data_IF_463240173061
#
_entry.id   IF_463240173061
#
_cell.length_a   1.000
_cell.length_b   1.000
_cell.length_c   1.000
_cell.angle_alpha   90.00
_cell.angle_beta   90.00
_cell.angle_gamma   90.00
#
_symmetry.space_group_name_H-M   'P 1'
#
loop_
_entity.id
_entity.type
_entity.pdbx_description
1 polymer ?
#
# COMPACT_ATOMS: atom_id res chain seq x y z
N UNK A 1 -0.80 28.35 -3.43
CA UNK A 1 -0.92 27.24 -3.22
C UNK A 1 -0.86 25.93 -3.06
N UNK A 2 -1.40 24.97 -3.27
CA UNK A 2 -1.31 23.79 -3.04
C UNK A 2 -0.14 22.89 -3.07
N UNK A 3 1.10 23.28 -4.32
CA UNK A 3 1.97 22.89 -4.56
C UNK A 3 3.00 23.03 -3.24
N UNK A 4 2.81 24.68 -2.45
CA UNK A 4 3.59 24.10 -1.44
C UNK A 4 3.63 23.28 -0.37
N UNK A 5 2.62 22.51 -0.44
CA UNK A 5 2.38 21.02 0.53
C UNK A 5 3.30 20.64 -0.21
N UNK A 6 3.29 19.78 -1.35
CA UNK A 6 4.12 18.83 -2.23
C UNK A 6 5.62 18.59 -1.75
N UNK A 7 5.99 20.03 -1.71
CA UNK A 7 7.79 20.18 -1.04
C UNK A 7 7.52 19.49 0.30
N UNK A 8 7.17 19.26 1.25
CA UNK A 8 7.01 18.53 2.70
C UNK A 8 6.16 16.90 2.28
N UNK A 9 5.62 16.77 1.31
CA UNK A 9 5.27 15.49 1.59
C UNK A 9 6.11 14.25 1.50
N UNK A 10 5.80 13.69 2.16
CA UNK A 10 7.19 12.41 2.18
C UNK A 10 7.11 11.47 0.65
N UNK A 11 8.40 10.93 0.48
CA UNK A 11 8.64 10.14 -0.86
C UNK A 11 7.53 8.53 -0.42
N UNK A 12 7.67 7.99 -1.78
CA UNK A 12 6.24 6.68 -1.24
C UNK A 12 7.07 6.01 -0.88
N UNK A 13 8.80 5.64 -0.72
CA UNK A 13 9.06 4.57 0.51
C UNK A 13 9.85 5.40 1.58
N UNK A 14 9.54 6.42 1.78
CA UNK A 14 9.42 7.02 3.46
C UNK A 14 7.92 6.50 3.90
N UNK A 15 7.10 6.65 3.17
CA UNK A 15 5.58 6.24 3.42
C UNK A 15 5.53 4.49 3.45
N UNK A 16 6.03 3.76 2.39
CA UNK A 16 6.36 2.57 2.85
C UNK A 16 7.31 2.05 4.12
N UNK A 17 7.76 2.69 4.49
CA UNK A 17 8.71 2.40 5.65
C UNK A 17 8.21 2.50 7.13
N UNK A 18 7.21 3.44 6.95
CA UNK A 18 6.51 4.52 8.03
C UNK A 18 5.27 3.37 8.21
N UNK A 19 4.72 2.34 7.30
CA UNK A 19 3.23 1.86 7.27
C UNK A 19 3.81 0.30 7.72
N UNK A 20 5.04 -0.04 7.20
CA UNK A 20 5.91 -1.84 7.87
C UNK A 20 6.06 -1.06 9.20
N UNK A 21 6.61 0.03 9.62
CA UNK A 21 7.51 0.61 10.86
C UNK A 21 5.87 0.33 11.56
N UNK A 22 4.92 0.66 11.54
CA UNK A 22 3.77 0.86 12.05
C UNK A 22 3.28 -0.50 12.53
N UNK A 23 2.78 -1.22 11.31
CA UNK A 23 2.46 -2.96 11.42
C UNK A 23 3.61 -3.39 12.61
N UNK A 24 5.01 -3.48 12.58
CA UNK A 24 5.59 -4.03 13.68
C UNK A 24 5.29 -3.86 14.75
N UNK A 25 4.85 -2.24 14.92
CA UNK A 25 4.11 -1.92 16.57
C UNK A 25 3.14 -2.31 16.58
N UNK A 26 2.17 -2.25 16.30
CA UNK A 26 0.75 -2.39 16.14
C UNK A 26 -0.16 -3.26 15.81
N UNK A 27 0.80 -4.31 14.55
CA UNK A 27 0.24 -5.45 13.55
C UNK A 27 -0.58 -6.61 15.16
N UNK A 28 -1.78 -7.12 14.63
CA UNK A 28 -2.06 -8.28 15.17
C UNK A 28 -1.44 -9.48 14.88
N UNK A 29 -1.62 -10.32 15.92
CA UNK A 29 -1.03 -11.51 15.79
C UNK A 29 -0.94 -12.65 14.22
N UNK A 30 -0.48 -13.37 13.80
CA UNK A 30 -0.77 -13.74 12.44
C UNK A 30 -1.04 -13.35 11.05
N UNK A 31 -0.37 -11.40 11.31
CA UNK A 31 -0.64 -11.13 10.23
C UNK A 31 0.84 -10.68 9.36
N UNK A 32 1.01 -10.00 8.29
CA UNK A 32 1.86 -9.47 7.70
C UNK A 32 1.79 -8.54 6.95
N UNK A 33 2.71 -7.39 6.82
CA UNK A 33 2.62 -5.96 5.85
C UNK A 33 4.10 -6.30 5.54
N UNK A 34 4.20 -6.86 4.35
CA UNK A 34 5.40 -6.16 3.13
C UNK A 34 5.23 -5.75 1.83
N UNK A 35 6.78 -5.24 1.82
CA UNK A 35 7.03 -3.97 0.87
C UNK A 35 7.61 -5.16 -0.26
N UNK A 36 6.57 -4.51 -1.60
CA UNK A 36 6.97 -6.15 -2.76
C UNK A 36 7.80 -4.41 -3.66
N UNK A 37 8.63 -5.33 -3.84
CA UNK A 37 10.17 -4.41 -4.42
C UNK A 37 9.86 -4.42 -5.98
N UNK A 38 9.15 -3.64 -6.27
CA UNK A 38 8.38 -3.39 -8.22
C UNK A 38 9.33 -1.88 -8.50
N UNK A 39 9.95 -2.06 -8.30
CA UNK A 39 10.13 -0.11 -8.67
C UNK A 39 10.31 0.12 -9.97
N UNK A 40 11.49 -0.98 -10.01
CA UNK A 40 12.22 -1.11 -11.21
C UNK A 40 12.33 -2.14 -12.47
N UNK A 41 10.92 -2.92 -12.23
CA UNK A 41 10.57 -3.97 -13.03
C UNK A 41 11.22 -3.75 -14.89
N UNK A 42 11.73 -3.06 -14.84
CA UNK A 42 11.87 -2.23 -16.46
C UNK A 42 13.18 -3.49 -16.59
N UNK A 43 12.87 -4.06 -17.57
CA UNK A 43 13.92 -5.22 -18.26
C UNK A 43 14.72 -6.17 -17.71
N UNK A 44 14.27 -6.50 -16.35
CA UNK A 44 14.93 -7.39 -15.25
C UNK A 44 13.63 -8.88 -15.70
N UNK A 45 13.81 -9.67 -15.94
CA UNK A 45 13.00 -11.00 -15.83
C UNK A 45 12.41 -11.12 -14.45
N UNK A 46 11.04 -12.00 -15.08
CA UNK A 46 10.84 -11.77 -13.90
C UNK A 46 10.13 -11.13 -12.82
N UNK A 47 10.10 -9.78 -13.18
CA UNK A 47 9.40 -8.90 -12.44
C UNK A 47 8.37 -8.04 -13.21
N UNK A 48 7.05 -8.05 -13.28
CA UNK A 48 5.59 -7.77 -13.82
C UNK A 48 5.70 -6.07 -13.12
N UNK A 49 5.13 -5.49 -14.02
CA UNK A 49 4.65 -3.93 -14.22
C UNK A 49 3.05 -3.93 -13.30
N UNK A 50 3.39 -2.74 -12.54
CA UNK A 50 2.30 -2.57 -11.66
C UNK A 50 1.78 -3.40 -10.80
N UNK A 51 2.39 -3.95 -10.19
CA UNK A 51 2.16 -4.89 -8.83
C UNK A 51 2.02 -3.57 -7.75
N UNK A 52 1.45 -3.62 -6.52
CA UNK A 52 1.46 -2.60 -5.75
C UNK A 52 2.50 -2.40 -4.68
N UNK A 53 2.45 -1.65 -4.06
CA UNK A 53 3.76 -1.40 -2.79
C UNK A 53 3.68 -2.40 -1.76
N UNK A 54 2.62 -2.76 -1.48
CA UNK A 54 2.71 -3.49 0.05
C UNK A 54 1.48 -5.16 -0.65
N UNK A 55 2.07 -6.37 -0.07
CA UNK A 55 1.26 -7.58 0.39
C UNK A 55 1.07 -7.37 1.75
N UNK A 56 -0.13 -7.84 2.23
CA UNK A 56 -1.20 -7.70 3.40
C UNK A 56 -1.80 -8.98 3.87
N UNK A 57 -1.39 -10.02 4.62
CA UNK A 57 -1.82 -10.98 5.34
C UNK A 57 -1.92 -10.90 6.26
N UNK A 58 -3.79 -11.15 7.02
CA UNK A 58 -4.43 -11.31 8.40
C UNK A 58 -5.13 -12.18 8.37
N UNK A 59 -5.38 -12.93 10.00
CA UNK A 59 -6.87 -13.47 10.12
C UNK A 59 -8.05 -12.67 9.62
N UNK A 60 -8.50 -13.54 8.70
CA UNK A 60 -9.74 -13.05 8.05
C UNK A 60 -9.63 -12.01 6.76
N UNK A 61 -8.33 -12.15 6.34
CA UNK A 61 -7.90 -11.59 5.28
C UNK A 61 -6.54 -11.84 4.40
N UNK A 62 -7.22 -13.27 3.88
CA UNK A 62 -6.51 -14.41 3.39
C UNK A 62 -5.20 -13.44 2.53
N UNK A 63 -5.55 -12.47 1.67
CA UNK A 63 -4.40 -11.19 0.93
C UNK A 63 -5.08 -10.33 0.90
N UNK A 64 -4.79 -9.21 0.65
CA UNK A 64 -4.86 -7.90 0.41
C UNK A 64 -3.50 -7.24 -0.15
N UNK A 65 -3.95 -6.28 -1.14
CA UNK A 65 -2.91 -5.44 -1.67
C UNK A 65 -3.31 -3.75 -1.60
N UNK A 66 -1.96 -2.98 -1.25
CA UNK A 66 -2.38 -1.99 -1.33
C UNK A 66 -0.92 -1.18 -1.94
N UNK A 67 -1.60 -0.23 -3.02
CA UNK A 67 -0.90 0.93 -3.80
C UNK A 67 -0.74 2.41 -3.10
N UNK A 68 0.52 2.73 -2.67
CA UNK A 68 0.38 3.79 -1.71
C UNK A 68 1.21 4.76 -3.22
N UNK A 69 0.41 5.91 -2.87
CA UNK A 69 0.70 7.43 -3.59
C UNK A 69 1.19 8.52 -2.79
N UNK A 70 2.17 8.90 -2.74
CA UNK A 70 2.68 10.29 -2.14
C UNK A 70 1.58 11.88 -1.86
N UNK A 71 0.47 11.97 -3.07
CA UNK A 71 -0.03 12.74 -2.96
C UNK A 71 -1.32 12.49 -4.63
N UNK A 72 -2.36 13.18 -4.16
CA UNK A 72 -3.50 13.37 -5.33
C UNK A 72 -3.12 13.50 -6.48
N UNK A 73 -2.15 14.24 -6.69
CA UNK A 73 -1.98 14.81 -8.08
C UNK A 73 -0.70 13.26 -8.59
N UNK A 74 -0.36 12.60 -7.81
CA UNK A 74 0.65 11.40 -8.51
C UNK A 74 -0.08 9.84 -8.78
N UNK A 75 -0.17 9.75 -10.51
CA UNK A 75 -0.45 9.30 -11.66
C UNK A 75 -0.46 7.78 -10.94
N UNK A 76 -1.71 7.21 -11.40
CA UNK A 76 -1.98 5.67 -11.18
C UNK A 76 -1.69 5.13 -13.06
N UNK A 77 -0.90 4.20 -13.07
CA UNK A 77 -0.52 3.70 -13.80
C UNK A 77 -1.09 3.27 -14.86
N UNK A 78 -1.36 2.84 -16.17
CA UNK A 78 -2.59 1.66 -17.02
C UNK A 78 -2.30 0.44 -16.44
N UNK A 79 -0.91 0.29 -16.02
CA UNK A 79 -0.29 -1.13 -15.09
C UNK A 79 -1.10 -1.22 -14.27
N UNK A 80 -1.17 -0.36 -12.95
CA UNK A 80 -1.69 -0.66 -12.02
C UNK A 80 -3.23 -0.66 -11.63
N UNK A 81 -3.67 -0.23 -12.63
CA UNK A 81 -5.35 -0.42 -13.38
C UNK A 81 -5.94 -1.45 -13.62
N UNK A 82 -4.77 -1.82 -14.65
CA UNK A 82 -5.58 -3.43 -15.03
C UNK A 82 -5.31 -4.61 -13.64
N UNK A 83 -4.26 -3.78 -13.05
CA UNK A 83 -3.98 -5.12 -11.31
C UNK A 83 -4.85 -5.07 -10.69
N UNK A 84 -5.35 -3.83 -10.51
CA UNK A 84 -6.51 -3.33 -9.78
C UNK A 84 -7.95 -4.17 -10.18
N UNK A 85 -8.05 -4.43 -11.55
CA UNK A 85 -9.07 -4.91 -12.32
C UNK A 85 -8.80 -6.49 -12.04
N UNK A 86 -7.93 -6.86 -12.14
CA UNK A 86 -7.92 -8.22 -11.99
C UNK A 86 -7.94 -8.93 -10.65
N UNK A 87 -7.28 -7.85 -9.37
CA UNK A 87 -7.72 -8.22 -8.05
C UNK A 87 -9.26 -8.16 -7.89
N UNK A 88 -10.30 -7.10 -8.19
CA UNK A 88 -11.45 -7.00 -8.51
C UNK A 88 -12.20 -8.26 -9.08
N UNK A 89 -12.11 -8.76 -10.17
CA UNK A 89 -12.42 -9.91 -10.45
C UNK A 89 -12.18 -10.79 -9.71
N UNK A 90 -11.32 -11.19 -9.18
CA UNK A 90 -10.93 -12.45 -8.39
C UNK A 90 -10.83 -12.33 -6.72
N UNK A 91 -11.46 -11.34 -6.48
CA UNK A 91 -12.17 -10.78 -5.11
C UNK A 91 -11.16 -10.55 -4.21
N UNK A 92 -9.87 -10.04 -4.77
CA UNK A 92 -9.27 -9.68 -3.96
C UNK A 92 -9.02 -8.55 -3.08
N UNK A 93 -9.00 -8.07 -1.83
CA UNK A 93 -9.15 -6.59 -1.80
C UNK A 93 -7.83 -6.00 -2.07
N UNK A 94 -8.02 -4.84 -2.83
CA UNK A 94 -7.08 -3.65 -3.04
C UNK A 94 -7.46 -2.35 -2.88
N UNK A 95 -6.30 -1.86 -2.51
CA UNK A 95 -7.02 -0.18 -2.67
C UNK A 95 -5.78 0.54 -2.72
N UNK A 96 -5.91 1.69 -3.19
CA UNK A 96 -5.19 2.68 -3.27
C UNK A 96 -4.96 3.43 -2.54
N UNK A 97 -3.81 3.97 -1.73
CA UNK A 97 -3.81 4.75 -0.29
C UNK A 97 -3.02 5.67 -1.08
N UNK A 98 -3.56 7.57 -0.23
CA UNK A 98 -2.83 8.23 -0.25
C UNK A 98 -1.99 9.14 0.92
N UNK A 99 -0.74 9.52 0.97
CA UNK A 99 0.08 9.85 2.15
C UNK A 99 -0.02 8.67 3.39
N UNK A 100 0.27 8.80 4.47
CA UNK A 100 0.62 7.72 5.37
C UNK A 100 -0.68 7.73 6.38
N UNK A 101 -1.44 8.26 6.37
CA UNK A 101 -2.77 7.96 7.19
C UNK A 101 -3.88 7.05 6.49
N UNK A 102 -4.33 7.52 5.56
CA UNK A 102 -4.92 6.67 4.90
C UNK A 102 -5.05 5.09 4.51
N UNK A 103 -3.10 4.61 4.50
CA UNK A 103 -3.00 3.36 4.41
C UNK A 103 -2.99 3.00 6.03
N UNK A 104 -2.72 3.47 7.26
CA UNK A 104 -2.62 3.24 8.24
C UNK A 104 -4.32 2.47 8.61
N UNK A 105 -5.39 3.60 8.17
CA UNK A 105 -6.65 3.23 8.40
C UNK A 105 -7.47 2.29 7.63
N UNK A 106 -6.96 2.06 6.56
CA UNK A 106 -7.37 1.10 6.01
C UNK A 106 -6.97 -0.43 6.57
N UNK A 107 -5.56 -0.37 7.07
CA UNK A 107 -4.73 -1.61 7.87
C UNK A 107 -6.07 -1.52 9.25
N UNK A 108 -6.43 -0.91 9.73
CA UNK A 108 -7.03 -0.86 10.82
C UNK A 108 -8.25 -1.63 10.31
N UNK A 109 -9.39 -1.23 9.35
CA UNK A 109 -10.58 -1.09 8.90
C UNK A 109 -10.26 -3.13 8.03
N UNK A 110 -8.69 -2.99 7.66
CA UNK A 110 -9.05 -4.40 7.51
C UNK A 110 -8.46 -5.12 8.77
N UNK A 111 -8.45 -5.15 9.64
CA UNK A 111 -8.04 -5.79 10.99
C UNK A 111 -6.70 -6.33 11.28
N UNK A 112 -5.99 -5.53 10.34
CA UNK A 112 -4.39 -6.09 10.13
C UNK A 112 -3.70 -5.29 11.24
N UNK A 113 -4.05 -4.15 12.20
CA UNK A 113 -3.44 -3.59 12.75
C UNK A 113 -4.69 -3.54 13.85
N UNK A 114 -3.80 -3.22 15.22
CA UNK A 114 -4.46 -2.68 16.18
C UNK A 114 -5.10 -1.09 16.06
N UNK A 115 -6.09 -0.73 16.34
CA UNK A 115 -6.43 0.95 16.18
C UNK A 115 -5.40 1.46 17.80
N UNK A 116 -4.66 2.65 17.21
CA UNK A 116 -4.07 3.44 17.96
C UNK A 116 -5.02 3.60 19.28
N UNK A 117 -4.27 3.98 20.63
CA UNK A 117 -5.44 4.34 21.44
C UNK A 117 -5.38 5.86 21.47
N UNK A 118 -6.52 6.05 21.52
CA UNK A 118 -7.33 8.03 21.42
C UNK A 118 -6.11 8.60 21.94
#
# INVERSE_FOLDING_TARGET
MARKRKIFAPSEDAITAAIVDHWKLLGVPGSLVASIPNKRAFGQPGLTRGLPDLLVLAPGLPVGFVELKRDEDSDVSDAQRDFGRLCAGLCIPYAICIGRDEPIRLLEAWGVVRRAAA
#
